data_IF_789342297307
#
_entry.id   IF_789342297307
#
_cell.length_a   1.000
_cell.length_b   1.000
_cell.length_c   1.000
_cell.angle_alpha   90.00
_cell.angle_beta   90.00
_cell.angle_gamma   90.00
#
_symmetry.space_group_name_H-M   'P 1'
#
loop_
_entity.id
_entity.type
_entity.pdbx_description
1 polymer ?
#
# COMPACT_ATOMS: atom_id res chain seq x y z
N UNK A 1 -9.64 -14.80 5.28
CA UNK A 1 -10.10 -15.09 4.19
C UNK A 1 -9.45 -14.02 3.02
N UNK A 2 -9.01 -14.80 1.67
CA UNK A 2 -8.19 -13.51 0.82
C UNK A 2 -9.53 -13.04 0.20
N UNK A 3 -9.54 -11.39 0.39
CA UNK A 3 -10.49 -10.91 -0.33
C UNK A 3 -10.10 -10.73 -1.74
N UNK A 4 -11.53 -11.47 -2.55
CA UNK A 4 -11.13 -11.33 -4.20
C UNK A 4 -10.62 -9.65 -4.84
N UNK A 5 -11.42 -8.76 -4.36
CA UNK A 5 -11.02 -8.07 -4.69
C UNK A 5 -9.63 -7.21 -4.70
N UNK A 6 -9.04 -7.04 -3.37
CA UNK A 6 -7.38 -7.40 -3.43
C UNK A 6 -6.56 -7.69 -4.24
N UNK A 7 -6.85 -9.33 -4.56
CA UNK A 7 -6.12 -10.33 -5.10
C UNK A 7 -6.06 -9.69 -6.37
N UNK A 8 -7.51 -9.30 -7.10
CA UNK A 8 -7.41 -8.39 -8.73
C UNK A 8 -6.50 -7.20 -8.31
N UNK A 9 -6.88 -6.30 -7.51
CA UNK A 9 -5.98 -5.02 -7.58
C UNK A 9 -4.56 -5.26 -7.47
N UNK A 10 -4.03 -5.99 -6.47
CA UNK A 10 -2.55 -6.60 -6.84
C UNK A 10 -2.04 -7.01 -7.87
N UNK A 11 -2.68 -7.97 -8.41
CA UNK A 11 -2.61 -8.49 -9.91
C UNK A 11 -2.64 -7.30 -10.78
N UNK A 12 -3.40 -6.19 -11.27
CA UNK A 12 -3.37 -5.22 -12.18
C UNK A 12 -2.32 -4.26 -11.77
N UNK A 13 -2.08 -4.12 -10.52
CA UNK A 13 -0.93 -3.31 -9.97
C UNK A 13 0.71 -4.05 -10.47
N UNK A 14 0.56 -5.21 -10.46
CA UNK A 14 1.99 -6.30 -10.58
C UNK A 14 2.18 -5.89 -12.09
N UNK A 15 0.99 -6.15 -12.80
CA UNK A 15 1.17 -6.47 -14.74
C UNK A 15 1.65 -4.68 -15.11
N UNK A 16 0.78 -3.86 -14.43
CA UNK A 16 1.15 -2.80 -14.46
C UNK A 16 2.75 -1.97 -14.52
N UNK A 17 2.79 -2.22 -13.09
CA UNK A 17 4.29 -2.18 -13.01
C UNK A 17 5.31 -2.75 -13.49
N UNK A 18 5.49 -3.97 -13.95
CA UNK A 18 6.18 -5.19 -14.76
C UNK A 18 6.57 -4.73 -15.72
N UNK A 19 4.90 -4.32 -17.16
CA UNK A 19 5.24 -3.56 -18.06
C UNK A 19 6.05 -2.09 -18.02
N UNK A 20 6.42 -1.71 -16.95
CA UNK A 20 6.98 -0.25 -17.24
C UNK A 20 8.63 -0.24 -16.71
N UNK A 21 8.69 -1.54 -15.79
CA UNK A 21 10.10 -2.18 -16.01
C UNK A 21 10.23 -2.68 -14.09
N UNK A 22 9.41 -2.17 -13.28
CA UNK A 22 9.47 -2.03 -12.04
C UNK A 22 9.05 -3.28 -11.22
N UNK A 23 9.54 -3.75 -10.29
CA UNK A 23 9.39 -4.84 -9.05
C UNK A 23 8.40 -4.58 -8.11
N UNK A 24 7.37 -5.72 -7.97
CA UNK A 24 6.24 -4.90 -6.88
C UNK A 24 7.17 -6.13 -5.47
N UNK A 25 6.47 -5.62 -4.24
CA UNK A 25 6.87 -6.10 -2.85
C UNK A 25 5.28 -6.24 -2.67
N UNK A 26 4.89 -7.12 -1.90
CA UNK A 26 3.72 -7.31 -1.27
C UNK A 26 3.65 -7.64 0.07
N UNK A 27 2.47 -6.88 0.79
CA UNK A 27 2.57 -7.13 2.17
C UNK A 27 0.95 -7.11 2.51
N UNK A 28 0.67 -8.31 3.49
CA UNK A 28 -0.96 -8.11 4.34
C UNK A 28 -1.15 -7.62 5.30
N UNK A 29 -1.18 -6.53 5.60
CA UNK A 29 -1.05 -6.01 6.80
C UNK A 29 -2.35 -6.84 8.01
N UNK A 30 -3.36 -7.52 7.26
CA UNK A 30 -4.44 -8.37 7.72
C UNK A 30 -5.03 -7.52 9.11
N UNK A 31 -5.18 -5.79 8.70
CA UNK A 31 -5.36 -4.81 9.89
C UNK A 31 -4.78 -5.10 11.53
N UNK A 32 -3.46 -5.49 11.57
CA UNK A 32 -2.60 -5.41 12.17
C UNK A 32 -1.92 -4.82 12.54
N UNK A 33 -1.63 -3.42 13.17
CA UNK A 33 -0.74 -2.36 13.68
C UNK A 33 0.77 -2.88 12.89
N UNK A 34 1.08 -3.80 13.90
CA UNK A 34 2.27 -4.19 14.51
C UNK A 34 2.94 -5.14 12.48
N UNK A 35 1.90 -5.46 12.10
CA UNK A 35 2.31 -5.81 10.77
C UNK A 35 2.16 -4.95 10.07
N UNK A 36 1.45 -4.03 10.10
CA UNK A 36 1.57 -2.87 8.80
C UNK A 36 2.72 -2.21 8.93
N UNK A 37 3.45 -1.99 10.54
CA UNK A 37 4.42 -0.71 10.36
C UNK A 37 6.10 -2.17 10.24
N UNK A 38 5.85 -2.89 10.45
CA UNK A 38 6.74 -3.81 9.89
C UNK A 38 7.21 -3.77 8.18
N UNK A 39 5.96 -3.97 7.49
CA UNK A 39 5.69 -4.02 6.12
C UNK A 39 6.49 -2.43 5.60
N UNK A 40 5.79 -1.25 6.28
CA UNK A 40 6.63 0.00 6.22
C UNK A 40 8.44 0.02 6.39
N UNK A 41 8.62 -0.78 7.30
CA UNK A 41 9.58 -0.99 7.61
C UNK A 41 10.42 -1.73 6.43
N UNK A 42 9.85 -2.12 6.17
CA UNK A 42 11.03 -3.17 4.87
C UNK A 42 10.68 -2.85 4.02
N UNK A 43 9.45 -1.91 3.25
CA UNK A 43 9.85 -1.08 1.93
C UNK A 43 10.68 -0.26 2.01
N UNK A 44 10.74 0.47 3.45
CA UNK A 44 12.16 1.73 3.34
C UNK A 44 13.32 1.11 3.32
N UNK A 45 13.63 0.03 4.13
CA UNK A 45 14.67 -1.27 4.17
C UNK A 45 15.61 -1.47 2.71
N UNK A 46 14.31 -1.69 1.75
CA UNK A 46 14.38 -1.88 0.47
C UNK A 46 14.49 -1.19 -0.39
N UNK A 47 14.47 0.22 -0.19
CA UNK A 47 14.40 1.29 -0.96
C UNK A 47 13.32 1.17 -2.08
N UNK A 48 11.90 1.07 -1.89
CA UNK A 48 11.10 0.71 -2.16
C UNK A 48 10.67 2.21 -3.57
N UNK A 49 10.74 2.57 -4.28
CA UNK A 49 10.10 3.57 -4.88
C UNK A 49 8.89 4.84 -4.41
N UNK A 50 8.16 4.07 -4.17
CA UNK A 50 6.99 4.38 -3.61
C UNK A 50 5.93 3.39 -2.87
N UNK A 51 4.60 3.44 -2.27
CA UNK A 51 3.92 2.84 -2.08
C UNK A 51 2.44 2.99 -2.22
N UNK A 52 1.71 1.36 -2.60
CA UNK A 52 0.55 1.43 -2.30
C UNK A 52 0.26 0.80 -1.55
N UNK A 53 -1.33 1.33 -1.10
CA UNK A 53 -1.62 0.77 0.38
C UNK A 53 -2.89 0.90 0.34
N UNK A 54 -3.80 0.35 1.29
CA UNK A 54 -5.36 0.32 1.35
C UNK A 54 -5.10 0.51 2.48
N UNK A 55 -6.55 0.47 3.42
CA UNK A 55 -6.76 0.93 4.61
C UNK A 55 -5.79 0.01 5.13
N UNK A 56 -5.00 1.06 6.38
CA UNK A 56 -4.34 0.24 7.71
C UNK A 56 -5.21 0.88 8.45
N UNK A 57 -4.70 -0.17 10.35
CA UNK A 57 -5.52 -0.86 11.06
C UNK A 57 -5.69 0.41 12.13
N UNK A 58 -5.15 1.54 11.85
CA UNK A 58 -4.60 2.38 13.35
C UNK A 58 -4.24 3.88 12.68
N UNK A 59 -4.54 4.79 13.06
CA UNK A 59 -4.46 6.22 12.94
C UNK A 59 -2.72 6.74 13.04
N UNK A 60 -1.90 6.15 13.53
CA UNK A 60 -0.82 5.70 14.02
C UNK A 60 0.15 5.12 12.51
N UNK A 61 -0.31 4.29 12.25
CA UNK A 61 0.24 3.36 11.05
C UNK A 61 0.13 4.35 10.18
N UNK A 62 -1.32 4.58 9.52
CA UNK A 62 -1.37 5.94 8.67
C UNK A 62 -0.37 7.39 8.85
N UNK A 63 -0.08 7.91 10.15
CA UNK A 63 1.16 8.73 10.87
C UNK A 63 2.43 8.44 10.28
N UNK A 64 2.72 7.09 10.16
CA UNK A 64 3.59 6.70 9.75
C UNK A 64 3.71 5.89 8.30
N UNK A 65 2.64 6.27 7.45
CA UNK A 65 3.10 5.97 6.41
C UNK A 65 2.82 7.75 5.41
N UNK A 66 2.43 8.52 6.36
CA UNK A 66 2.38 9.84 5.53
C UNK A 66 3.60 10.97 6.26
N UNK A 67 4.73 10.07 7.21
CA UNK A 67 5.79 10.66 7.37
C UNK A 67 6.54 10.34 6.62
N UNK A 68 6.44 9.14 5.80
CA UNK A 68 7.61 8.53 4.42
C UNK A 68 7.68 9.42 3.13
N UNK A 69 8.64 10.03 2.93
CA UNK A 69 8.61 11.11 2.08
C UNK A 69 8.81 9.95 0.88
N UNK A 70 8.67 9.00 0.73
CA UNK A 70 8.04 8.17 -0.52
C UNK A 70 6.57 8.61 -1.23
N UNK A 71 6.33 8.45 -2.59
CA UNK A 71 5.01 8.88 -3.03
C UNK A 71 4.61 7.34 -2.60
N UNK A 72 2.92 7.95 -2.23
CA UNK A 72 2.21 6.54 -1.56
C UNK A 72 1.00 7.06 -2.81
N UNK A 73 -0.07 6.00 -3.25
CA UNK A 73 -1.37 5.93 -3.28
C UNK A 73 -2.22 5.25 -2.58
N UNK A 74 -3.44 5.54 -1.96
CA UNK A 74 -4.44 4.68 -1.42
C UNK A 74 -5.50 4.31 -1.88
N UNK A 75 -5.77 3.31 -1.86
CA UNK A 75 -6.92 2.39 -2.61
C UNK A 75 -7.66 2.30 -1.69
N UNK A 76 -9.12 2.71 -1.95
CA UNK A 76 -10.28 2.03 -0.96
C UNK A 76 -10.21 3.35 0.05
N UNK A 77 -9.82 4.43 0.53
CA UNK A 77 -9.70 5.46 1.39
C UNK A 77 -9.95 6.68 0.73
N UNK A 78 -10.80 7.50 0.98
CA UNK A 78 -10.80 9.08 1.19
C UNK A 78 -10.36 10.03 1.91
N UNK A 79 -9.23 10.13 2.34
CA UNK A 79 -8.93 11.25 2.56
C UNK A 79 -8.63 12.31 1.93
N UNK A 80 -8.63 13.77 2.67
CA UNK A 80 -9.52 14.82 2.24
C UNK A 80 -7.79 15.23 0.98
N UNK A 81 -6.73 14.65 1.37
CA UNK A 81 -5.60 15.17 0.17
C UNK A 81 -4.81 14.31 -0.22
N UNK A 82 -5.14 13.10 0.03
CA UNK A 82 -4.33 11.73 -0.92
C UNK A 82 -5.09 11.72 -2.22
N UNK A 83 -4.05 11.21 -2.68
CA UNK A 83 -3.76 10.23 -4.29
C UNK A 83 -4.64 8.72 -4.17
N UNK A 84 -6.11 8.82 -4.32
CA UNK A 84 -7.11 7.63 -4.50
C UNK A 84 -7.22 7.32 -5.71
N UNK A 85 -7.30 5.43 -5.73
CA UNK A 85 -8.53 5.13 -6.27
C UNK A 85 -9.75 4.31 -6.13
N UNK A 86 -10.23 4.41 -6.33
CA UNK A 86 -11.91 3.86 -5.81
C UNK A 86 -12.36 2.82 -6.61
N UNK A 87 -13.20 1.87 -6.44
CA UNK A 87 -13.84 0.95 -6.91
C UNK A 87 -14.93 1.10 -7.27
N UNK A 88 -15.65 1.07 -8.09
CA UNK A 88 -16.95 1.03 -8.37
C UNK A 88 -17.49 0.07 -8.56
#
# INVERSE_FOLDING_TARGET
MSNPFFTQVARGVEDTAMAHGYHIMIGNGAMNEHKELNYLATFKANHCSGIIASQLSTEHAFEQLQSDERPHVLIDRVTKDDFCVEAN
#
